data_IF_050813081336
#
_entry.id   IF_050813081336
#
_cell.length_a   1.000
_cell.length_b   1.000
_cell.length_c   1.000
_cell.angle_alpha   90.00
_cell.angle_beta   90.00
_cell.angle_gamma   90.00
#
_symmetry.space_group_name_H-M   'P 1'
#
loop_
_entity.id
_entity.type
_entity.pdbx_description
1 polymer ?
#
# COMPACT_ATOMS: atom_id res chain seq x y z
N UNK A 1 26.50 -5.97 -3.48
CA UNK A 1 26.48 -7.10 -3.34
C UNK A 1 26.05 -6.83 -1.66
N UNK A 2 26.75 -6.72 -0.74
CA UNK A 2 26.04 -6.76 0.45
C UNK A 2 25.37 -6.15 1.02
N UNK A 3 25.36 -4.84 0.07
CA UNK A 3 24.06 -4.06 0.55
C UNK A 3 22.59 -4.32 0.36
N UNK A 4 22.45 -5.22 -1.24
CA UNK A 4 21.34 -5.29 -1.63
C UNK A 4 21.21 -6.68 -0.97
N UNK A 5 21.76 -7.77 -0.44
CA UNK A 5 21.38 -9.00 0.44
C UNK A 5 20.97 -8.19 1.89
N UNK A 6 21.62 -7.32 2.16
CA UNK A 6 20.80 -6.66 3.50
C UNK A 6 19.60 -6.24 3.34
N UNK A 7 19.11 -5.85 1.85
CA UNK A 7 17.78 -5.31 1.32
C UNK A 7 17.11 -6.55 1.60
N UNK A 8 17.53 -7.70 1.14
CA UNK A 8 16.66 -8.59 0.82
C UNK A 8 16.33 -8.97 1.99
N UNK A 9 17.07 -9.22 3.28
CA UNK A 9 16.91 -9.83 4.56
C UNK A 9 16.09 -9.00 5.33
N UNK A 10 15.83 -7.68 4.83
CA UNK A 10 14.96 -6.65 5.15
C UNK A 10 13.52 -7.36 4.34
N UNK A 11 13.24 -7.08 3.24
CA UNK A 11 12.08 -7.70 2.60
C UNK A 11 11.74 -9.15 2.62
N UNK A 12 12.33 -9.45 3.18
CA UNK A 12 11.87 -10.88 3.92
C UNK A 12 11.66 -10.66 5.14
N UNK A 13 11.57 -9.20 6.07
CA UNK A 13 11.27 -9.39 7.28
C UNK A 13 12.05 -9.85 8.88
N UNK A 14 13.10 -10.11 8.10
CA UNK A 14 14.54 -10.27 9.06
C UNK A 14 14.61 -9.47 10.53
N UNK A 15 14.54 -8.36 10.23
CA UNK A 15 15.12 -7.35 11.07
C UNK A 15 13.41 -6.17 11.75
N UNK A 16 13.00 -6.61 11.98
CA UNK A 16 11.32 -5.78 12.24
C UNK A 16 11.59 -4.99 13.31
N UNK A 17 12.72 -5.54 14.27
CA UNK A 17 12.73 -3.99 15.44
C UNK A 17 14.03 -3.06 15.18
N UNK A 18 14.48 -3.54 14.18
CA UNK A 18 15.25 -2.55 13.59
C UNK A 18 14.79 -0.74 12.96
N UNK A 19 13.54 -0.97 13.11
CA UNK A 19 12.26 0.59 12.60
C UNK A 19 12.00 1.12 13.86
N UNK A 20 12.42 1.52 14.89
CA UNK A 20 11.18 2.06 16.40
C UNK A 20 11.21 3.48 16.10
N UNK A 21 11.29 3.74 14.45
CA UNK A 21 10.72 5.28 14.56
C UNK A 21 9.69 5.84 14.51
N UNK A 22 8.74 6.36 15.21
CA UNK A 22 7.54 7.37 15.32
C UNK A 22 7.23 7.66 13.57
N UNK A 23 5.89 7.83 13.37
CA UNK A 23 4.76 8.78 11.78
C UNK A 23 5.15 9.50 12.34
N UNK A 24 5.29 10.50 13.61
CA UNK A 24 5.38 12.28 14.20
C UNK A 24 6.80 12.73 14.36
N UNK A 25 7.70 12.66 13.22
CA UNK A 25 8.91 12.58 13.06
C UNK A 25 8.72 13.82 11.74
N UNK A 26 10.47 14.38 11.50
CA UNK A 26 10.50 15.92 10.42
C UNK A 26 9.46 15.11 9.25
N UNK A 27 8.30 16.36 8.71
CA UNK A 27 7.78 16.23 7.45
C UNK A 27 8.15 15.69 6.34
N UNK A 28 9.46 15.75 6.38
CA UNK A 28 10.43 15.68 4.81
C UNK A 28 10.98 13.70 5.04
N UNK A 29 10.52 12.83 6.23
CA UNK A 29 10.80 11.71 6.54
C UNK A 29 12.49 11.41 6.50
N UNK A 30 13.13 12.65 6.92
CA UNK A 30 14.72 12.11 6.79
C UNK A 30 15.15 10.87 7.69
N UNK A 31 14.38 10.99 9.04
CA UNK A 31 14.82 10.10 9.94
C UNK A 31 14.77 9.07 9.52
N UNK A 32 13.71 8.37 8.87
CA UNK A 32 12.98 7.07 8.10
C UNK A 32 13.98 7.11 7.18
N UNK A 33 14.03 7.84 6.44
CA UNK A 33 15.11 7.76 5.65
C UNK A 33 16.43 7.32 5.87
N UNK A 34 17.47 7.83 6.91
CA UNK A 34 18.64 7.87 7.88
C UNK A 34 18.23 6.36 8.63
N UNK A 35 16.86 5.72 9.28
CA UNK A 35 16.95 4.43 9.68
C UNK A 35 17.09 3.70 9.15
N UNK A 36 16.63 3.50 7.46
CA UNK A 36 16.83 2.39 6.61
C UNK A 36 18.24 2.55 6.10
N UNK A 37 19.22 3.60 5.75
CA UNK A 37 20.29 3.44 5.24
C UNK A 37 20.89 2.88 6.59
N UNK A 38 21.04 3.48 7.78
CA UNK A 38 21.67 2.67 8.98
C UNK A 38 21.72 1.53 8.91
N UNK A 39 20.75 0.55 9.13
CA UNK A 39 20.35 -0.43 9.04
C UNK A 39 20.91 -1.82 7.93
N UNK A 40 20.49 -1.15 6.60
CA UNK A 40 21.35 -1.58 5.51
C UNK A 40 22.88 -1.60 5.70
N UNK A 41 23.83 -0.39 6.17
CA UNK A 41 25.17 0.13 5.97
C UNK A 41 25.25 -1.02 7.31
N UNK A 42 25.07 -0.68 8.67
CA UNK A 42 25.06 -2.00 9.44
C UNK A 42 24.99 -3.36 8.99
N UNK A 43 23.96 -4.08 8.37
CA UNK A 43 23.86 -5.32 8.31
C UNK A 43 24.85 -5.68 7.13
N UNK A 44 25.14 -4.96 6.04
CA UNK A 44 26.33 -5.40 5.07
C UNK A 44 27.80 -4.90 5.61
N UNK A 45 27.47 -4.49 6.58
CA UNK A 45 29.52 -4.60 6.87
C UNK A 45 29.35 -5.71 7.43
N UNK A 46 28.61 -6.08 8.39
CA UNK A 46 28.64 -7.34 9.09
C UNK A 46 28.73 -8.43 7.86
N UNK A 47 27.92 -8.97 6.51
CA UNK A 47 28.03 -9.99 5.99
C UNK A 47 29.24 -9.33 5.20
N UNK A 48 29.95 -8.58 5.31
CA UNK A 48 31.65 -8.31 4.89
C UNK A 48 32.23 -8.70 6.01
N UNK A 49 32.12 -9.22 6.90
CA UNK A 49 32.98 -9.87 8.25
C UNK A 49 33.71 -8.27 8.53
N UNK A 50 32.73 -7.18 8.60
CA UNK A 50 32.89 -6.04 9.74
C UNK A 50 31.86 -5.70 11.21
N UNK A 51 32.26 -4.77 11.65
CA UNK A 51 31.63 -4.74 12.78
C UNK A 51 29.92 -3.50 12.61
N UNK A 52 29.33 -3.51 13.52
CA UNK A 52 28.13 -2.03 13.39
C UNK A 52 28.69 -1.18 13.84
N UNK A 53 28.35 -0.25 13.94
CA UNK A 53 28.17 1.37 14.51
C UNK A 53 29.63 1.93 13.57
N UNK A 54 30.64 2.89 14.62
CA UNK A 54 31.75 3.54 13.55
C UNK A 54 32.77 2.54 12.89
N UNK A 55 32.94 1.49 13.18
CA UNK A 55 33.55 0.54 12.23
C UNK A 55 32.86 0.08 11.49
N UNK A 56 32.26 0.37 11.26
CA UNK A 56 31.28 -0.31 9.78
C UNK A 56 32.49 -0.07 8.30
N UNK A 57 31.86 -1.14 7.87
CA UNK A 57 33.32 -1.02 6.41
C UNK A 57 32.07 -0.51 4.81
N UNK A 58 30.99 -0.19 5.56
CA UNK A 58 29.48 0.24 4.26
C UNK A 58 29.20 1.59 4.87
N UNK A 59 29.37 3.04 4.32
CA UNK A 59 28.71 4.12 5.11
C UNK A 59 27.21 4.25 4.84
N UNK A 60 26.52 5.03 5.74
CA UNK A 60 25.21 4.70 5.51
C UNK A 60 24.56 5.94 3.81
N UNK A 61 25.23 6.73 3.77
CA UNK A 61 25.23 8.17 3.53
C UNK A 61 26.20 7.66 1.77
N UNK A 62 27.27 7.98 2.09
CA UNK A 62 28.19 7.15 0.55
C UNK A 62 28.13 6.58 -0.07
N UNK A 63 27.61 5.32 0.73
CA UNK A 63 26.98 3.79 0.10
C UNK A 63 25.83 3.88 0.00
N UNK A 64 25.17 4.04 0.65
CA UNK A 64 23.74 3.10 0.59
C UNK A 64 22.67 4.16 0.11
N UNK A 65 23.03 5.77 1.03
CA UNK A 65 21.99 6.18 0.71
C UNK A 65 22.99 7.15 -1.10
N UNK A 66 23.93 6.69 -1.74
CA UNK A 66 24.62 7.36 -2.66
C UNK A 66 23.77 7.78 -3.93
N UNK A 67 23.64 9.21 -4.37
CA UNK A 67 22.98 9.84 -5.70
C UNK A 67 21.47 9.58 -5.03
N UNK A 68 20.92 10.20 -3.55
CA UNK A 68 19.42 9.58 -2.91
C UNK A 68 19.94 11.40 -2.29
N UNK A 69 18.46 12.10 -1.93
CA UNK A 69 17.86 12.95 -0.89
C UNK A 69 16.92 12.06 -0.12
N UNK A 70 16.57 12.25 0.59
CA UNK A 70 15.50 12.16 1.41
C UNK A 70 14.25 12.90 0.70
N UNK A 71 14.54 14.00 -0.33
CA UNK A 71 13.59 14.70 -0.32
C UNK A 71 12.97 13.88 -2.17
N UNK A 72 14.12 13.00 -2.70
CA UNK A 72 13.05 12.19 -3.47
C UNK A 72 12.78 10.74 -3.17
N UNK A 73 13.56 10.30 -2.18
CA UNK A 73 13.48 8.77 -1.35
C UNK A 73 11.99 8.34 -0.95
N UNK A 74 12.18 9.58 0.12
CA UNK A 74 10.71 9.27 1.14
C UNK A 74 9.45 9.66 0.05
N UNK A 75 8.92 10.76 -0.51
CA UNK A 75 7.87 10.50 -1.96
C UNK A 75 7.83 9.15 -2.34
N UNK A 76 9.10 8.85 -2.99
CA UNK A 76 8.68 8.09 -3.83
C UNK A 76 8.62 6.47 -3.25
N UNK A 77 8.85 6.56 -1.99
CA UNK A 77 8.34 4.73 -1.29
C UNK A 77 7.59 5.11 -0.87
N UNK A 78 6.44 6.75 -0.48
CA UNK A 78 5.38 6.64 0.18
C UNK A 78 4.51 6.11 -1.19
N UNK A 79 4.57 6.69 -2.75
CA UNK A 79 4.09 6.01 -3.42
C UNK A 79 3.91 4.63 -4.30
N UNK A 80 5.57 4.03 -4.05
CA UNK A 80 5.53 2.75 -4.32
C UNK A 80 4.66 1.68 -2.72
N UNK A 81 4.41 2.45 -1.68
CA UNK A 81 3.51 2.05 -0.80
C UNK A 81 2.07 1.99 -0.98
N UNK A 82 1.71 2.95 -1.75
CA UNK A 82 0.52 3.02 -1.88
C UNK A 82 -0.19 2.74 -2.56
N UNK A 83 0.62 2.04 -4.28
CA UNK A 83 0.34 1.46 -5.32
C UNK A 83 0.58 -0.02 -4.50
N UNK A 84 1.22 -0.66 -4.44
CA UNK A 84 1.21 -1.87 -3.35
C UNK A 84 0.13 -2.53 -2.81
N UNK A 85 -0.09 -1.07 -1.63
CA UNK A 85 -1.47 -1.41 -0.64
C UNK A 85 -2.80 -1.53 -1.94
N UNK A 86 -2.95 -0.74 -2.75
CA UNK A 86 -4.22 -0.32 -3.71
C UNK A 86 -4.32 -1.43 -4.55
N UNK A 87 -3.40 -2.37 -5.18
CA UNK A 87 -3.09 -3.76 -5.97
C UNK A 87 -3.06 -4.88 -5.16
N UNK A 88 -2.51 -4.91 -4.23
CA UNK A 88 -1.92 -6.26 -3.27
C UNK A 88 -3.27 -6.51 -2.45
N UNK A 89 -3.72 -5.47 -1.66
CA UNK A 89 -4.65 -5.28 -0.44
C UNK A 89 -6.04 -4.70 -1.06
N UNK A 90 -6.65 -3.72 -1.94
CA UNK A 90 -7.50 -3.17 -1.69
C UNK A 90 -8.31 -3.64 -3.02
N UNK A 91 -7.86 -3.52 -4.43
CA UNK A 91 -8.29 -3.79 -5.50
C UNK A 91 -9.11 -5.63 -5.02
N UNK A 92 -8.07 -6.84 -5.10
CA UNK A 92 -8.75 -8.01 -4.88
C UNK A 92 -10.03 -7.93 -4.18
N UNK A 93 -9.79 -7.23 -2.72
CA UNK A 93 -11.06 -7.39 -1.86
C UNK A 93 -12.30 -6.80 -2.36
N UNK A 94 -12.30 -5.58 -2.91
CA UNK A 94 -13.11 -4.70 -3.68
C UNK A 94 -14.05 -5.79 -5.02
N UNK A 95 -13.19 -6.32 -5.49
CA UNK A 95 -13.78 -7.62 -6.37
C UNK A 95 -13.91 -8.67 -5.93
N UNK A 96 -13.73 -9.11 -4.57
CA UNK A 96 -14.58 -10.36 -3.87
C UNK A 96 -15.83 -9.75 -3.42
N UNK A 97 -16.09 -8.80 -3.07
CA UNK A 97 -16.91 -7.73 -2.34
C UNK A 97 -17.92 -7.93 -3.51
N UNK A 98 -17.73 -7.54 -4.74
CA UNK A 98 -18.60 -7.00 -5.60
C UNK A 98 -18.89 -8.17 -6.68
N UNK A 99 -18.41 -9.41 -6.59
CA UNK A 99 -18.95 -10.49 -6.84
C UNK A 99 -19.74 -11.23 -5.99
N UNK A 100 -19.29 -10.95 -4.10
CA UNK A 100 -20.06 -11.85 -3.51
C UNK A 100 -21.89 -10.72 -3.94
N UNK A 101 -21.59 -9.56 -4.04
CA UNK A 101 -22.89 -8.78 -3.90
C UNK A 101 -23.55 -9.37 -5.45
N UNK A 102 -22.91 -9.55 -6.56
CA UNK A 102 -23.81 -9.48 -7.99
C UNK A 102 -24.19 -10.97 -7.82
N UNK A 103 -23.83 -11.98 -7.00
CA UNK A 103 -24.52 -13.48 -6.95
C UNK A 103 -25.15 -13.22 -6.23
N UNK A 104 -25.79 -12.67 -5.02
CA UNK A 104 -26.94 -12.23 -4.38
C UNK A 104 -27.89 -11.26 -5.21
N UNK A 105 -27.61 -10.36 -6.32
CA UNK A 105 -28.19 -9.59 -6.82
C UNK A 105 -28.83 -10.81 -7.67
N UNK A 106 -28.37 -11.34 -8.44
CA UNK A 106 -29.16 -12.76 -9.25
C UNK A 106 -29.78 -13.37 -8.23
N UNK A 107 -29.62 -14.15 -7.24
CA UNK A 107 -29.98 -14.72 -6.25
C UNK A 107 -31.67 -14.18 -5.73
N UNK A 108 -31.37 -12.97 -5.77
CA UNK A 108 -32.74 -11.87 -5.47
C UNK A 108 -33.38 -11.43 -6.14
N UNK A 109 -33.36 -11.88 -7.27
CA UNK A 109 -34.14 -11.42 -8.79
C UNK A 109 -35.04 -11.36 -8.65
N UNK A 110 -35.77 -12.21 -8.38
CA UNK A 110 -37.68 -12.72 -7.83
C UNK A 110 -37.98 -12.45 -6.83
N UNK A 111 -37.68 -11.72 -5.92
CA UNK A 111 -38.12 -11.38 -4.09
C UNK A 111 -38.56 -9.92 -4.38
N UNK A 112 -39.68 -9.85 -5.24
CA UNK A 112 -40.24 -8.29 -4.51
C UNK A 112 -40.34 -7.93 -3.26
N UNK A 113 -39.95 -6.54 -3.34
CA UNK A 113 -39.78 -5.88 -2.09
C UNK A 113 -40.45 -4.42 -1.74
N UNK A 114 -40.82 -3.93 -1.22
CA UNK A 114 -41.51 -2.33 -1.25
C UNK A 114 -40.33 -1.47 -1.33
N UNK A 115 -40.15 -0.33 -2.03
CA UNK A 115 -39.27 0.65 -2.45
C UNK A 115 -39.39 1.89 -1.32
N UNK A 116 -38.23 2.36 -0.66
CA UNK A 116 -38.50 3.53 0.04
C UNK A 116 -37.96 4.90 -0.65
N UNK A 117 -38.62 6.36 -0.56
CA UNK A 117 -37.79 7.36 -0.99
C UNK A 117 -38.10 7.90 0.27
N UNK A 118 -37.34 8.90 0.97
CA UNK A 118 -37.98 9.66 1.89
C UNK A 118 -37.70 8.60 3.59
N UNK A 119 -37.37 7.80 3.44
CA UNK A 119 -37.53 6.39 4.17
C UNK A 119 -39.33 6.20 3.97
N UNK A 120 -40.41 6.71 3.34
CA UNK A 120 -41.69 6.28 3.20
C UNK A 120 -41.97 5.24 2.10
N UNK A 121 -42.87 4.38 1.96
CA UNK A 121 -43.16 3.48 0.94
C UNK A 121 -43.53 4.23 -0.28
N UNK A 122 -43.02 3.39 -0.70
CA UNK A 122 -43.03 3.93 -2.62
C UNK A 122 -43.41 2.64 -3.60
N UNK A 123 -42.98 3.01 -4.57
CA UNK A 123 -43.36 1.67 -5.80
C UNK A 123 -42.17 0.32 -5.74
N UNK A 124 -43.16 -0.76 -5.75
CA UNK A 124 -41.71 -2.28 -5.51
C UNK A 124 -40.83 -2.06 -6.72
N UNK A 125 -39.56 -2.98 -5.91
CA UNK A 125 -38.70 -3.05 -6.74
C UNK A 125 -37.85 -4.41 -6.40
N UNK A 126 -37.35 -5.40 -7.14
CA UNK A 126 -36.67 -6.84 -6.58
C UNK A 126 -35.84 -6.19 -5.67
N UNK A 127 -35.36 -7.49 -4.23
CA UNK A 127 -34.38 -7.09 -3.67
C UNK A 127 -33.18 -7.24 -4.66
N UNK A 128 -33.07 -7.79 -5.65
CA UNK A 128 -32.03 -7.85 -6.70
C UNK A 128 -31.89 -7.00 -7.13
N UNK A 129 -32.57 -6.01 -7.94
CA UNK A 129 -32.73 -4.59 -8.62
C UNK A 129 -32.05 -3.68 -7.03
N UNK A 130 -32.29 -3.55 -6.16
CA UNK A 130 -31.60 -2.91 -5.05
C UNK A 130 -29.86 -3.08 -4.92
N UNK A 131 -29.82 -4.23 -4.89
CA UNK A 131 -28.28 -4.71 -4.75
C UNK A 131 -27.29 -4.58 -5.85
N UNK A 132 -27.95 -4.44 -6.68
CA UNK A 132 -27.17 -4.29 -7.97
C UNK A 132 -26.88 -2.33 -7.84
N UNK A 133 -28.08 -1.94 -7.77
CA UNK A 133 -27.40 -0.63 -7.43
C UNK A 133 -25.92 -0.36 -6.60
N UNK A 134 -25.52 -1.18 -5.63
CA UNK A 134 -24.75 -1.28 -4.92
C UNK A 134 -23.42 -1.73 -5.66
N UNK A 135 -23.62 -2.57 -6.47
CA UNK A 135 -22.98 -3.86 -7.47
C UNK A 135 -21.98 -2.23 -8.56
N UNK A 136 -22.91 -1.49 -9.08
CA UNK A 136 -22.78 -0.69 -9.84
C UNK A 136 -21.78 0.35 -9.12
N UNK A 137 -21.99 0.74 -8.11
CA UNK A 137 -21.31 1.59 -7.22
C UNK A 137 -19.82 1.24 -6.89
N UNK A 138 -19.34 0.16 -6.34
CA UNK A 138 -18.10 -0.77 -6.22
C UNK A 138 -17.88 -0.70 -7.69
N UNK A 139 -18.38 -0.90 -8.83
CA UNK A 139 -17.83 -1.27 -10.63
C UNK A 139 -16.90 0.32 -10.50
N UNK A 140 -17.91 1.39 -10.52
CA UNK A 140 -17.50 2.50 -11.20
C UNK A 140 -16.08 3.27 -9.91
N UNK A 141 -16.59 3.11 -8.52
CA UNK A 141 -14.99 3.30 -7.81
C UNK A 141 -13.80 2.74 -8.07
N UNK A 142 -13.88 0.82 -8.49
CA UNK A 142 -12.77 0.55 -9.10
C UNK A 142 -12.27 1.48 -10.25
N UNK A 143 -12.92 1.52 -11.42
CA UNK A 143 -12.91 2.32 -12.34
C UNK A 143 -12.38 3.37 -12.16
N UNK A 144 -12.92 4.25 -10.87
CA UNK A 144 -11.61 5.89 -10.67
C UNK A 144 -10.23 5.30 -9.83
N UNK A 145 -10.43 4.07 -9.31
CA UNK A 145 -9.17 4.37 -8.25
C UNK A 145 -8.42 3.35 -9.65
N UNK A 146 -8.61 3.12 -10.62
CA UNK A 146 -7.26 2.65 -11.94
C UNK A 146 -7.12 3.54 -12.42
N UNK A 147 -8.28 4.69 -12.68
CA UNK A 147 -7.72 5.64 -13.76
C UNK A 147 -6.75 6.42 -12.67
N UNK A 148 -6.94 6.73 -11.53
CA UNK A 148 -5.81 7.13 -10.15
C UNK A 148 -4.45 6.80 -10.45
N UNK A 149 -4.46 5.14 -10.64
CA UNK A 149 -3.19 4.55 -10.63
C UNK A 149 -1.92 5.11 -11.45
N UNK A 150 -1.93 5.70 -12.40
CA UNK A 150 -0.88 6.22 -13.41
C UNK A 150 -0.32 6.88 -12.80
N UNK A 151 -1.06 8.58 -12.14
CA UNK A 151 -0.40 9.23 -11.60
C UNK A 151 0.01 8.99 -10.47
N UNK A 152 -0.49 8.26 -9.53
CA UNK A 152 0.50 7.85 -8.23
C UNK A 152 2.24 7.02 -8.88
N UNK A 153 1.96 6.23 -10.24
CA UNK A 153 3.18 5.57 -10.42
C UNK A 153 4.12 6.45 -11.22
N UNK A 154 3.53 8.11 -10.99
CA UNK A 154 5.10 9.02 -11.34
C UNK A 154 5.56 9.22 -10.49
N UNK A 155 7.25 8.78 -10.57
CA UNK A 155 7.82 8.82 -9.70
C UNK A 155 8.64 10.37 -10.15
N UNK A 156 8.98 11.43 -9.28
CA UNK A 156 9.96 12.77 -9.31
C UNK A 156 11.44 12.36 -9.49
#
# INVERSE_FOLDING_TARGET
>A
QAIIQAADEVLAGQHPDAFPLAIWQTGSGTQSNMNMNEVLANRASELLGGARGMERKVHPNDDVNKSQSSNDVFPTAMHVAAIIALREKLIPQLNVLKQTLNDKAVAFSDIVKIGRTHLQDATPLTLGQEISGWVAMLEHNLKHIDHSLPHLAELA
#
